data_IF_232943188570
#
_entry.id   IF_232943188570
#
_cell.length_a   1.000
_cell.length_b   1.000
_cell.length_c   1.000
_cell.angle_alpha   90.00
_cell.angle_beta   90.00
_cell.angle_gamma   90.00
#
_symmetry.space_group_name_H-M   'P 1'
#
loop_
_entity.id
_entity.type
_entity.pdbx_description
1 polymer ?
#
# COMPACT_ATOMS: atom_id res chain seq x y z
N UNK A 1 1.67 -38.38 5.59
CA UNK A 1 2.79 -37.10 6.60
C UNK A 1 1.50 -36.29 7.58
N UNK A 2 1.73 -36.43 8.34
CA UNK A 2 0.66 -35.46 9.50
C UNK A 2 0.78 -33.98 9.12
N UNK A 3 -0.42 -33.46 9.39
CA UNK A 3 -0.64 -32.00 9.31
C UNK A 3 0.90 -31.57 10.45
N UNK A 4 0.80 -31.78 11.84
CA UNK A 4 2.38 -31.19 12.19
C UNK A 4 3.51 -31.30 11.43
N UNK A 5 3.72 -32.59 11.21
CA UNK A 5 4.75 -32.47 10.48
C UNK A 5 4.90 -32.00 8.85
N UNK A 6 3.94 -31.45 8.36
CA UNK A 6 4.01 -30.92 7.31
C UNK A 6 4.25 -29.55 7.71
N UNK A 7 4.24 -28.74 8.45
CA UNK A 7 4.38 -27.35 9.24
C UNK A 7 6.03 -27.39 9.38
N UNK A 8 5.93 -28.66 10.43
CA UNK A 8 8.15 -28.89 10.82
C UNK A 8 8.94 -29.02 9.09
N UNK A 9 8.25 -29.53 7.71
CA UNK A 9 9.05 -29.24 6.68
C UNK A 9 8.95 -28.40 6.09
N UNK A 10 7.51 -27.89 5.83
CA UNK A 10 7.91 -26.15 5.61
C UNK A 10 8.56 -25.11 6.65
N UNK A 11 8.74 -25.06 7.91
CA UNK A 11 9.31 -23.91 8.77
C UNK A 11 11.33 -24.88 8.24
N UNK A 12 11.26 -26.32 8.11
CA UNK A 12 13.26 -26.35 7.95
C UNK A 12 13.52 -26.18 6.54
N UNK A 13 12.69 -25.99 5.39
CA UNK A 13 12.82 -25.36 4.07
C UNK A 13 13.06 -24.33 3.99
N UNK A 14 12.51 -23.52 4.61
CA UNK A 14 12.15 -21.86 4.99
C UNK A 14 13.45 -21.75 5.39
N UNK A 15 13.95 -21.92 6.82
CA UNK A 15 15.26 -22.04 7.32
C UNK A 15 16.36 -22.36 6.15
N UNK A 16 16.46 -23.44 5.75
CA UNK A 16 17.34 -23.60 5.04
C UNK A 16 17.75 -22.88 4.08
N UNK A 17 16.91 -22.37 3.39
CA UNK A 17 16.57 -21.54 1.88
C UNK A 17 16.61 -19.69 2.38
N UNK A 18 17.10 -19.78 4.02
CA UNK A 18 16.77 -18.20 4.22
C UNK A 18 18.33 -17.51 3.36
N UNK A 19 19.15 -17.64 3.82
CA UNK A 19 20.15 -17.12 3.20
C UNK A 19 20.09 -16.62 1.68
N UNK A 20 19.40 -17.67 0.75
CA UNK A 20 18.54 -17.12 -0.27
C UNK A 20 17.75 -16.24 -0.62
N UNK A 21 16.68 -16.24 0.33
CA UNK A 21 15.54 -15.18 0.43
C UNK A 21 15.99 -13.96 0.61
N UNK A 22 17.16 -13.86 2.08
CA UNK A 22 17.56 -12.56 1.66
C UNK A 22 18.76 -11.89 0.70
N UNK A 23 19.02 -12.80 0.01
CA UNK A 23 19.91 -12.57 -1.40
C UNK A 23 18.84 -11.89 -2.80
N UNK A 24 17.63 -12.42 -2.65
CA UNK A 24 16.85 -12.19 -3.58
C UNK A 24 16.22 -10.75 -2.82
N UNK A 25 15.55 -10.39 -1.59
CA UNK A 25 15.67 -9.28 -1.16
C UNK A 25 16.34 -8.34 -1.66
N UNK A 26 18.00 -8.41 -1.39
CA UNK A 26 18.81 -7.29 -1.57
C UNK A 26 18.67 -7.33 -3.05
N UNK A 27 18.77 -8.23 -4.16
CA UNK A 27 18.84 -8.08 -5.50
C UNK A 27 17.45 -7.31 -5.87
N UNK A 28 16.35 -7.47 -4.77
CA UNK A 28 15.03 -6.16 -5.35
C UNK A 28 15.40 -4.87 -4.98
N UNK A 29 15.75 -4.73 -3.84
CA UNK A 29 16.19 -3.48 -3.18
C UNK A 29 17.28 -2.58 -4.23
N UNK A 30 18.20 -3.07 -4.97
CA UNK A 30 18.90 -2.62 -5.20
C UNK A 30 18.46 -2.22 -6.80
N UNK A 31 17.21 -2.55 -7.31
CA UNK A 31 16.76 -1.69 -8.12
C UNK A 31 16.08 -0.18 -8.03
N UNK A 32 15.85 0.63 -8.25
CA UNK A 32 15.04 1.95 -7.48
C UNK A 32 14.06 1.37 -8.56
N UNK A 33 12.97 2.06 -7.62
CA UNK A 33 11.42 2.33 -8.06
C UNK A 33 10.94 3.42 -7.73
N UNK A 34 11.76 5.20 -7.44
CA UNK A 34 11.03 5.89 -7.10
C UNK A 34 9.69 6.51 -7.81
N UNK A 35 8.55 6.55 -6.70
CA UNK A 35 7.34 7.01 -7.44
C UNK A 35 6.95 8.64 -6.86
N UNK A 36 6.73 9.43 -7.21
CA UNK A 36 7.08 9.83 -9.03
C UNK A 36 8.86 9.45 -8.95
N UNK A 37 9.57 9.80 -10.26
CA UNK A 37 8.80 9.73 -11.79
C UNK A 37 8.07 8.01 -11.98
N UNK A 38 8.10 7.02 -11.16
CA UNK A 38 7.29 5.83 -11.26
C UNK A 38 8.01 5.32 -12.87
N UNK A 39 9.77 5.12 -12.86
CA UNK A 39 9.67 4.45 -13.94
C UNK A 39 10.18 2.73 -13.38
N UNK A 40 9.19 1.92 -13.23
CA UNK A 40 9.20 0.53 -12.94
C UNK A 40 9.33 -0.34 -12.89
N UNK A 41 8.99 -0.76 -15.05
CA UNK A 41 9.10 -1.80 -15.78
C UNK A 41 10.84 -2.34 -15.60
N UNK A 42 12.05 -1.15 -15.32
CA UNK A 42 13.10 -1.82 -14.92
C UNK A 42 13.01 -3.04 -14.09
N UNK A 43 12.39 -2.71 -13.05
CA UNK A 43 12.59 -3.71 -11.64
C UNK A 43 11.65 -4.89 -12.19
N UNK A 44 10.35 -4.96 -13.21
CA UNK A 44 9.54 -5.93 -12.83
C UNK A 44 10.66 -6.73 -13.87
N UNK A 45 11.10 -6.24 -14.57
CA UNK A 45 12.09 -7.04 -15.47
C UNK A 45 13.26 -7.79 -14.89
N UNK A 46 13.87 -7.36 -13.65
CA UNK A 46 14.96 -7.99 -12.81
C UNK A 46 13.80 -8.94 -12.14
N UNK A 47 13.08 -8.62 -11.66
CA UNK A 47 12.12 -9.79 -10.95
C UNK A 47 12.20 -10.92 -11.48
N UNK A 48 11.36 -10.85 -12.83
CA UNK A 48 11.21 -11.86 -13.64
C UNK A 48 11.92 -12.69 -14.00
N UNK A 49 13.54 -12.04 -14.09
CA UNK A 49 14.76 -12.97 -14.40
C UNK A 49 14.84 -13.56 -13.23
N UNK A 50 15.02 -13.22 -11.48
CA UNK A 50 14.99 -14.12 -10.28
C UNK A 50 14.18 -14.87 -10.25
N UNK A 51 12.75 -14.82 -10.64
CA UNK A 51 11.59 -15.89 -10.48
C UNK A 51 12.11 -16.69 -11.63
N UNK A 52 12.58 -16.59 -12.73
CA UNK A 52 12.82 -17.43 -13.52
C UNK A 52 13.92 -18.75 -12.91
N UNK A 53 15.18 -18.24 -12.18
CA UNK A 53 16.09 -19.07 -11.53
C UNK A 53 15.48 -19.94 -10.81
N UNK A 54 14.08 -19.90 -10.02
CA UNK A 54 13.09 -20.96 -9.89
C UNK A 54 12.46 -21.71 -10.05
N UNK A 55 12.81 -20.94 -11.71
CA UNK A 55 11.82 -22.19 -12.73
C UNK A 55 10.31 -21.79 -13.04
N UNK A 56 10.26 -20.61 -12.55
CA UNK A 56 8.87 -19.78 -12.67
C UNK A 56 9.07 -19.07 -14.18
N UNK A 57 7.77 -18.97 -14.53
CA UNK A 57 7.68 -17.87 -15.73
C UNK A 57 6.81 -16.88 -15.40
N UNK A 58 7.12 -15.75 -14.92
CA UNK A 58 6.28 -14.47 -14.99
C UNK A 58 5.28 -14.24 -16.24
N UNK A 59 4.00 -14.02 -16.03
CA UNK A 59 3.03 -12.93 -17.20
C UNK A 59 4.02 -12.02 -16.80
N UNK A 60 4.36 -11.03 -17.72
CA UNK A 60 4.41 -9.33 -18.17
C UNK A 60 3.20 -9.26 -18.19
N UNK A 61 2.82 -8.07 -17.38
CA UNK A 61 1.74 -7.51 -17.93
C UNK A 61 1.86 -5.51 -18.31
N UNK A 62 2.53 -5.18 -19.02
CA UNK A 62 3.07 -3.77 -19.49
C UNK A 62 2.04 -3.16 -19.63
N UNK A 63 1.48 -2.24 -19.05
CA UNK A 63 0.38 -1.00 -19.40
C UNK A 63 0.64 0.06 -20.37
N UNK A 64 -0.38 0.12 -21.22
CA UNK A 64 -0.05 0.93 -22.07
C UNK A 64 1.00 2.36 -21.93
N UNK A 65 1.70 3.10 -22.74
CA UNK A 65 3.09 3.56 -22.13
C UNK A 65 1.68 5.56 -22.47
N UNK A 66 0.89 5.22 -23.17
CA UNK A 66 -0.21 6.31 -23.19
C UNK A 66 -0.81 6.58 -21.98
N UNK A 67 -1.46 5.70 -21.40
CA UNK A 67 -2.15 5.28 -19.98
C UNK A 67 -1.54 5.61 -19.03
N UNK A 68 -0.17 4.55 -18.96
CA UNK A 68 0.92 5.46 -18.09
C UNK A 68 1.58 7.10 -17.80
N UNK A 69 1.42 6.93 -19.05
CA UNK A 69 1.63 8.52 -18.72
C UNK A 69 0.80 9.51 -18.52
N UNK A 70 -1.02 9.23 -19.13
CA UNK A 70 -1.65 10.12 -18.33
C UNK A 70 -1.95 10.15 -17.08
N UNK A 71 -1.50 9.21 -16.71
CA UNK A 71 -2.21 8.72 -14.91
C UNK A 71 -0.58 9.46 -14.14
N UNK A 72 0.55 9.68 -15.19
CA UNK A 72 1.72 10.43 -14.65
C UNK A 72 3.16 9.72 -14.19
N UNK A 73 3.11 8.43 -14.47
CA UNK A 73 4.02 7.59 -14.26
C UNK A 73 4.85 7.41 -16.14
N UNK A 74 5.82 6.98 -15.59
CA UNK A 74 7.09 7.38 -16.72
C UNK A 74 6.60 5.46 -17.27
N UNK A 75 6.93 4.22 -16.61
CA UNK A 75 7.04 2.77 -17.34
C UNK A 75 5.73 2.17 -15.95
N UNK A 76 5.26 1.20 -16.80
CA UNK A 76 5.08 0.30 -15.60
C UNK A 76 4.43 -1.37 -16.01
N UNK A 77 4.65 -2.47 -15.59
CA UNK A 77 4.55 -3.61 -15.99
C UNK A 77 4.42 -4.61 -14.67
N UNK A 78 3.15 -4.69 -14.63
CA UNK A 78 2.64 -5.78 -13.54
C UNK A 78 3.21 -7.40 -14.08
N UNK A 79 3.87 -8.38 -12.69
CA UNK A 79 3.71 -9.73 -12.47
C UNK A 79 2.93 -10.42 -12.26
N UNK A 80 2.34 -11.49 -13.29
CA UNK A 80 1.51 -12.65 -12.55
C UNK A 80 2.35 -14.16 -12.47
N UNK A 81 2.59 -14.52 -11.07
CA UNK A 81 3.13 -16.17 -11.23
C UNK A 81 2.11 -17.18 -10.89
N UNK A 82 1.77 -17.58 -11.91
CA UNK A 82 0.80 -18.97 -11.53
C UNK A 82 1.12 -20.20 -11.09
N UNK A 83 0.52 -20.85 -10.30
CA UNK A 83 1.45 -22.19 -9.66
C UNK A 83 -0.16 -22.60 -9.33
N UNK A 84 -0.27 -24.09 -10.22
CA UNK A 84 -1.55 -24.98 -9.94
C UNK A 84 -1.24 -26.55 -9.38
N UNK A 85 -1.19 -26.90 -7.90
CA UNK A 85 -1.09 -28.19 -7.51
C UNK A 85 -2.11 -29.21 -8.03
N UNK A 86 -3.26 -28.89 -8.33
CA UNK A 86 -4.42 -29.61 -8.96
C UNK A 86 -5.70 -29.50 -9.45
N UNK A 87 -6.27 -30.06 -9.98
CA UNK A 87 -7.56 -29.14 -10.67
C UNK A 87 -8.36 -28.86 -9.33
N UNK A 88 -9.71 -28.44 -9.42
CA UNK A 88 -10.58 -27.54 -8.27
C UNK A 88 -9.59 -27.16 -7.29
N UNK A 89 -10.36 -26.82 -6.44
CA UNK A 89 -10.06 -25.95 -4.79
C UNK A 89 -9.82 -24.71 -5.06
N UNK A 90 -9.47 -23.94 -4.48
CA UNK A 90 -8.95 -21.95 -4.74
C UNK A 90 -8.39 -21.59 -4.97
N UNK A 91 -8.31 -20.59 -5.77
CA UNK A 91 -7.15 -19.80 -5.90
C UNK A 91 -6.67 -18.88 -5.15
N UNK A 92 -5.43 -19.03 -4.42
CA UNK A 92 -5.55 -17.58 -3.35
C UNK A 92 -4.48 -16.78 -4.07
N UNK A 93 -3.94 -15.98 -4.12
CA UNK A 93 -3.62 -14.42 -4.41
C UNK A 93 -2.80 -13.97 -3.37
N UNK A 94 -1.11 -13.69 -3.53
CA UNK A 94 -0.58 -12.98 -2.74
C UNK A 94 -0.05 -11.77 -3.42
N UNK A 95 -0.55 -10.49 -3.04
CA UNK A 95 -0.39 -9.19 -4.05
C UNK A 95 0.94 -8.52 -3.02
N UNK A 96 1.75 -8.04 -3.77
CA UNK A 96 2.81 -7.34 -2.49
C UNK A 96 3.15 -5.90 -4.11
N UNK A 97 3.28 -4.93 -3.57
CA UNK A 97 3.91 -3.90 -4.75
C UNK A 97 5.55 -3.55 -4.57
N UNK A 98 6.05 -2.75 -5.62
CA UNK A 98 7.62 -3.06 -5.76
C UNK A 98 7.90 -1.34 -6.20
N UNK A 99 6.89 -0.02 -6.28
CA UNK A 99 6.98 1.03 -6.18
C UNK A 99 7.31 1.57 -4.88
N UNK A 100 8.08 2.71 -4.67
CA UNK A 100 7.87 3.54 -3.44
C UNK A 100 8.47 4.88 -3.47
N UNK A 101 8.19 5.68 -2.56
CA UNK A 101 8.47 6.99 -2.48
C UNK A 101 10.63 7.18 -2.40
N UNK A 102 10.55 8.25 -3.07
CA UNK A 102 11.85 8.44 -3.26
C UNK A 102 12.71 9.06 -2.14
N UNK A 103 13.90 8.19 -1.72
CA UNK A 103 14.56 8.02 -0.39
C UNK A 103 14.53 9.42 0.39
N UNK A 104 14.56 10.49 -0.34
CA UNK A 104 14.82 11.80 0.38
C UNK A 104 16.43 11.98 0.77
N UNK A 105 16.36 12.60 1.58
CA UNK A 105 18.03 13.25 2.33
C UNK A 105 18.13 12.40 3.60
N UNK A 106 19.38 12.65 4.34
CA UNK A 106 19.51 11.88 5.97
C UNK A 106 20.06 10.78 6.02
N UNK A 107 20.14 10.38 4.58
CA UNK A 107 20.95 8.41 4.61
C UNK A 107 22.26 8.30 5.56
N UNK A 108 22.48 7.31 6.11
CA UNK A 108 23.67 6.83 6.47
C UNK A 108 24.45 5.23 5.56
N UNK A 109 23.16 4.90 5.38
CA UNK A 109 23.25 3.38 4.66
C UNK A 109 22.97 3.79 2.93
N UNK A 110 23.22 3.36 2.45
CA UNK A 110 23.06 3.39 0.51
C UNK A 110 21.79 3.02 0.07
N UNK A 111 20.50 3.86 -0.33
CA UNK A 111 19.35 3.95 -0.46
C UNK A 111 18.92 2.36 -0.86
N UNK A 112 19.84 1.99 -1.95
CA UNK A 112 19.66 1.13 -2.99
C UNK A 112 20.68 -0.19 -2.54
N UNK A 113 21.62 0.15 -1.67
CA UNK A 113 22.68 -1.04 -1.36
C UNK A 113 22.11 -2.51 -0.91
N UNK A 114 20.93 -2.59 -0.32
CA UNK A 114 20.60 -3.30 0.30
C UNK A 114 21.70 -4.12 1.36
N UNK A 115 22.02 -3.08 2.26
CA UNK A 115 23.29 -3.43 3.51
C UNK A 115 22.56 -4.48 4.24
N UNK A 116 23.11 -5.62 5.10
CA UNK A 116 23.02 -6.32 5.76
C UNK A 116 23.49 -6.19 7.47
N UNK A 117 23.33 -5.21 8.13
CA UNK A 117 24.47 -4.95 9.17
C UNK A 117 23.40 -5.14 10.78
N UNK A 118 23.81 -6.34 11.44
CA UNK A 118 23.02 -6.62 12.67
C UNK A 118 21.86 -6.84 12.83
N UNK A 119 21.61 -8.13 12.00
CA UNK A 119 20.15 -8.90 11.73
C UNK A 119 18.86 -8.11 11.07
N UNK A 120 19.53 -6.73 10.03
CA UNK A 120 18.98 -5.70 9.73
C UNK A 120 19.13 -5.68 7.87
N UNK A 121 18.01 -5.85 7.10
CA UNK A 121 18.66 -5.10 5.70
C UNK A 121 18.18 -3.95 5.69
N UNK A 122 18.93 -2.99 5.22
CA UNK A 122 18.67 -1.81 4.87
C UNK A 122 18.71 -1.57 3.55
N UNK A 123 17.76 -0.33 2.54
CA UNK A 123 17.53 0.01 2.09
C UNK A 123 15.61 0.49 1.93
N UNK A 124 15.66 1.31 0.71
CA UNK A 124 14.34 2.06 0.74
C UNK A 124 13.24 0.73 0.19
N UNK A 125 12.53 1.11 0.82
CA UNK A 125 11.18 -0.53 -0.26
C UNK A 125 11.73 -1.98 0.80
N UNK A 126 12.73 -1.68 1.66
CA UNK A 126 13.22 -3.08 2.54
C UNK A 126 12.14 -3.39 3.22
N UNK A 127 11.29 -2.79 4.08
CA UNK A 127 10.42 -2.87 5.14
C UNK A 127 8.62 -2.55 4.15
N UNK A 128 8.68 -2.02 3.17
CA UNK A 128 7.33 -1.76 3.00
C UNK A 128 7.77 -1.78 1.09
N UNK A 129 7.61 -2.43 0.66
CA UNK A 129 7.16 -3.66 0.41
C UNK A 129 8.06 -4.83 -0.51
N UNK A 130 8.79 -4.57 -0.90
CA UNK A 130 10.05 -5.51 -1.10
C UNK A 130 10.10 -6.59 -0.67
N UNK A 131 10.09 -6.36 0.61
CA UNK A 131 10.18 -7.66 1.53
C UNK A 131 8.97 -8.94 1.19
N UNK A 132 8.01 -8.20 0.57
CA UNK A 132 6.71 -9.39 0.09
C UNK A 132 6.79 -9.72 -0.93
N UNK A 133 7.33 -9.79 -1.85
CA UNK A 133 8.10 -10.40 -2.79
C UNK A 133 8.89 -11.35 -2.44
N UNK A 134 10.11 -11.30 -1.40
CA UNK A 134 10.88 -12.57 -0.71
C UNK A 134 9.93 -13.48 -0.11
N UNK A 135 9.00 -12.63 1.12
CA UNK A 135 7.67 -13.76 1.58
C UNK A 135 7.16 -14.73 1.00
N UNK A 136 6.33 -13.95 0.12
CA UNK A 136 5.59 -14.78 -0.92
C UNK A 136 5.97 -15.66 -1.90
N UNK A 137 7.07 -15.25 -2.11
CA UNK A 137 8.40 -15.78 -3.34
C UNK A 137 8.45 -17.66 -2.45
N UNK A 138 8.98 -17.11 -1.29
CA UNK A 138 9.79 -18.30 -0.88
C UNK A 138 8.83 -18.90 0.23
N UNK A 139 7.38 -18.41 0.62
CA UNK A 139 6.46 -19.17 0.76
C UNK A 139 5.93 -20.23 -0.10
N UNK A 140 5.77 -19.64 -1.36
CA UNK A 140 5.42 -21.10 -2.46
C UNK A 140 6.18 -21.89 -2.69
N UNK A 141 7.74 -21.46 -3.15
CA UNK A 141 8.33 -22.36 -3.66
C UNK A 141 8.66 -23.97 -2.03
N UNK A 142 8.80 -23.12 -0.80
CA UNK A 142 8.38 -24.19 0.18
C UNK A 142 6.61 -25.40 0.10
N UNK A 143 5.92 -24.57 -0.16
CA UNK A 143 5.09 -25.32 -0.14
C UNK A 143 5.05 -26.37 -1.83
N UNK A 144 6.02 -25.30 -2.77
CA UNK A 144 6.06 -26.39 -3.80
C UNK A 144 7.24 -27.95 -3.12
N UNK A 145 8.07 -27.15 -2.86
CA UNK A 145 8.88 -28.38 -1.80
C UNK A 145 8.17 -29.58 -1.10
N UNK A 146 7.70 -28.96 -0.21
CA UNK A 146 6.31 -30.42 0.31
C UNK A 146 5.99 -30.82 -0.35
N UNK A 147 5.09 -30.20 -1.20
CA UNK A 147 4.16 -30.86 -2.32
C UNK A 147 4.80 -32.22 -3.14
N UNK A 148 6.26 -32.04 -3.71
CA UNK A 148 6.89 -33.41 -4.20
C UNK A 148 7.47 -34.08 -3.13
N UNK A 149 7.14 -34.52 -1.68
CA UNK A 149 7.43 -35.15 -0.68
C UNK A 149 6.66 -36.45 -1.14
N UNK A 150 7.18 -37.31 -0.76
CA UNK A 150 6.62 -38.55 -0.84
C UNK A 150 5.38 -38.82 1.17
N UNK A 151 4.56 -38.76 0.48
CA UNK A 151 3.13 -38.77 1.67
C UNK A 151 2.72 -37.33 2.08
N UNK A 152 3.50 -36.32 1.53
CA UNK A 152 2.70 -35.02 1.43
C UNK A 152 1.29 -34.70 1.45
N UNK A 153 0.48 -33.56 2.20
CA UNK A 153 -0.63 -33.65 2.20
C UNK A 153 -1.26 -33.28 0.40
N UNK A 154 -2.52 -33.65 0.35
CA UNK A 154 -2.75 -33.55 -1.02
C UNK A 154 -3.25 -31.82 -1.08
N UNK A 155 -2.48 -31.37 -1.47
CA UNK A 155 -2.39 -29.61 -1.94
C UNK A 155 -3.28 -29.43 -3.33
N UNK A 156 -4.40 -28.75 -2.93
CA UNK A 156 -5.61 -28.67 -4.07
C UNK A 156 -5.81 -27.04 -4.52
N UNK A 157 -6.36 -26.96 -5.91
CA UNK A 157 -6.32 -25.57 -6.00
C UNK A 157 -4.96 -24.83 -6.53
N UNK A 158 -4.78 -23.53 -6.71
CA UNK A 158 -3.19 -23.08 -6.25
C UNK A 158 -3.04 -21.55 -6.07
N UNK A 159 -2.20 -20.84 -6.39
CA UNK A 159 -1.64 -19.95 -5.96
C UNK A 159 -0.99 -19.11 -7.22
N UNK A 160 -1.46 -17.53 -6.88
CA UNK A 160 -0.71 -16.65 -7.80
C UNK A 160 -0.32 -15.56 -7.00
N UNK A 161 1.18 -15.18 -7.66
CA UNK A 161 1.79 -13.88 -6.90
C UNK A 161 1.36 -13.13 -8.05
N UNK A 162 1.49 -12.05 -7.54
CA UNK A 162 0.60 -10.14 -8.00
C UNK A 162 1.41 -9.55 -7.36
N UNK A 163 3.20 -9.41 -8.58
CA UNK A 163 3.66 -8.30 -8.47
C UNK A 163 3.39 -7.03 -8.65
N UNK A 164 3.05 -5.67 -8.47
CA UNK A 164 2.44 -4.63 -8.82
C UNK A 164 3.12 -3.41 -8.76
N UNK A 165 3.19 -1.71 -9.22
CA UNK A 165 4.23 -1.11 -9.13
C UNK A 165 3.18 0.12 -9.71
N UNK A 166 2.14 0.82 -8.35
CA UNK A 166 1.64 1.88 -7.76
C UNK A 166 0.55 2.12 -6.80
N UNK A 167 0.96 1.09 -5.70
CA UNK A 167 0.46 1.55 -4.53
C UNK A 167 0.87 2.74 -3.63
N UNK A 168 1.67 3.57 -4.44
CA UNK A 168 2.12 4.91 -3.81
C UNK A 168 1.28 5.75 -4.34
N UNK A 169 0.66 5.86 -5.62
CA UNK A 169 -0.06 6.65 -6.58
C UNK A 169 -1.50 6.34 -7.01
N UNK A 170 -2.00 4.86 -6.24
CA UNK A 170 -3.49 4.35 -5.80
C UNK A 170 -3.67 3.49 -6.57
N UNK A 171 -2.79 2.54 -6.87
CA UNK A 171 -3.11 1.14 -7.36
C UNK A 171 -3.49 1.06 -8.80
N UNK A 172 -4.12 2.14 -9.06
CA UNK A 172 -5.09 1.84 -10.32
C UNK A 172 -4.52 1.33 -11.90
N UNK A 173 -3.50 1.29 -11.98
CA UNK A 173 -2.66 0.76 -12.64
C UNK A 173 -1.78 -0.40 -12.73
N UNK A 174 -1.63 -0.90 -11.46
CA UNK A 174 -1.41 -1.71 -10.63
C UNK A 174 -2.27 -3.19 -10.53
N UNK A 175 -2.88 -3.69 -9.74
CA UNK A 175 -3.98 -4.56 -9.35
C UNK A 175 -5.41 -4.10 -10.05
N UNK A 176 -5.74 -2.61 -9.76
CA UNK A 176 -6.86 -2.01 -10.34
C UNK A 176 -6.91 -2.29 -11.68
N UNK A 177 -5.48 -2.51 -13.01
CA UNK A 177 -5.87 -2.74 -14.13
C UNK A 177 -5.45 -3.88 -14.67
N UNK A 178 -4.66 -4.81 -13.55
CA UNK A 178 -5.38 -6.25 -13.85
C UNK A 178 -6.34 -6.50 -13.43
N UNK A 179 -7.39 -6.43 -12.51
CA UNK A 179 -8.77 -6.70 -12.46
C UNK A 179 -9.55 -6.11 -13.43
N UNK A 180 -9.48 -5.11 -13.62
CA UNK A 180 -10.41 -4.46 -15.48
C UNK A 180 -10.09 -4.98 -16.23
N UNK A 181 -8.86 -5.39 -16.72
CA UNK A 181 -8.68 -6.25 -18.09
C UNK A 181 -8.86 -7.92 -17.51
N UNK A 182 -9.34 -8.06 -17.16
CA UNK A 182 -9.62 -9.59 -16.31
C UNK A 182 -8.55 -10.66 -16.28
N UNK A 183 -7.55 -9.97 -16.04
CA UNK A 183 -6.42 -11.17 -15.74
C UNK A 183 -5.68 -11.63 -15.10
N UNK A 184 -6.76 -11.52 -13.46
CA UNK A 184 -7.11 -12.50 -12.42
C UNK A 184 -8.15 -12.03 -12.04
N UNK A 185 -8.92 -12.96 -11.32
CA UNK A 185 -9.61 -13.49 -10.31
C UNK A 185 -9.66 -14.94 -9.14
N UNK A 186 -8.88 -14.65 -8.24
CA UNK A 186 -8.73 -15.12 -6.72
C UNK A 186 -9.60 -15.28 -6.19
N UNK A 187 -9.80 -16.37 -5.53
CA UNK A 187 -11.10 -16.54 -4.57
C UNK A 187 -10.64 -16.20 -3.26
N UNK A 188 -9.15 -16.08 -2.51
CA UNK A 188 -9.25 -15.53 -1.60
C UNK A 188 -7.81 -14.44 -1.68
N UNK A 189 -7.57 -13.27 -1.11
CA UNK A 189 -6.06 -12.20 -1.22
C UNK A 189 -5.47 -12.32 0.29
N UNK A 190 -4.19 -12.93 0.19
CA UNK A 190 -3.11 -11.85 1.39
C UNK A 190 -2.36 -10.87 0.50
N UNK A 191 -2.45 -9.54 1.01
CA UNK A 191 -1.38 -8.88 0.91
C UNK A 191 -0.26 -8.06 1.86
N UNK A 192 0.60 -7.66 1.11
CA UNK A 192 2.17 -7.04 1.48
C UNK A 192 1.38 -6.20 3.20
N UNK A 193 1.60 -6.55 3.96
CA UNK A 193 1.86 -5.33 5.38
C UNK A 193 2.59 -6.14 6.40
N UNK A 194 2.22 -6.15 7.42
CA UNK A 194 2.48 -6.04 9.22
C UNK A 194 2.99 -7.39 9.21
N UNK A 195 4.12 -8.01 9.75
CA UNK A 195 4.02 -9.39 10.82
C UNK A 195 3.54 -9.74 12.00
N UNK A 196 3.15 -8.51 12.45
CA UNK A 196 2.98 -8.67 14.07
C UNK A 196 1.15 -8.39 14.22
N UNK A 197 0.66 -8.39 13.27
CA UNK A 197 -0.83 -7.99 12.95
C UNK A 197 -1.94 -8.54 11.50
N UNK A 198 -3.22 -9.04 11.84
CA UNK A 198 -3.82 -9.33 10.69
C UNK A 198 -4.51 -7.95 10.29
N UNK A 199 -4.39 -7.60 9.19
CA UNK A 199 -5.21 -6.28 9.01
C UNK A 199 -6.41 -6.42 8.03
N UNK A 200 -7.53 -6.46 8.50
CA UNK A 200 -9.16 -6.54 7.55
C UNK A 200 -9.55 -5.21 7.36
N UNK A 201 -9.28 -4.38 7.30
CA UNK A 201 -9.63 -2.87 7.26
C UNK A 201 -8.58 -1.45 7.08
N UNK A 202 -8.95 -0.75 6.43
CA UNK A 202 -7.85 0.45 6.63
C UNK A 202 -9.07 1.55 5.94
N UNK A 203 -8.14 2.48 6.34
CA UNK A 203 -8.56 4.27 6.39
C UNK A 203 -9.02 4.30 4.53
N UNK A 204 -10.00 4.71 4.31
CA UNK A 204 -9.85 5.75 2.68
C UNK A 204 -8.68 7.12 3.16
N UNK A 205 -8.72 7.39 1.59
CA UNK A 205 -8.03 8.67 1.39
C UNK A 205 -8.71 9.76 0.13
N UNK A 206 -9.19 11.07 0.50
CA UNK A 206 -9.70 11.90 -0.20
C UNK A 206 -8.66 12.77 -0.32
N UNK A 207 -7.77 13.15 -1.59
CA UNK A 207 -7.12 14.12 -1.93
C UNK A 207 -7.76 15.35 -2.57
N UNK A 208 -7.80 16.70 -2.61
CA UNK A 208 -8.27 17.39 -3.27
C UNK A 208 -6.98 18.66 -3.72
N UNK A 209 -7.56 19.67 -4.65
CA UNK A 209 -6.83 21.00 -5.18
C UNK A 209 -7.43 21.95 -4.90
N UNK A 210 -7.28 23.23 -4.12
CA UNK A 210 -8.50 24.04 -4.38
C UNK A 210 -7.77 25.31 -4.56
N UNK A 211 -7.93 25.72 -5.78
CA UNK A 211 -7.45 27.08 -5.85
C UNK A 211 -8.37 28.94 -5.94
N UNK A 212 -7.92 29.47 -4.99
CA UNK A 212 -8.39 30.75 -4.46
C UNK A 212 -8.03 31.73 -5.55
N UNK A 213 -9.40 32.43 -6.02
CA UNK A 213 -8.61 33.66 -7.26
C UNK A 213 -9.45 34.56 -6.92
N UNK A 214 -8.54 35.79 -6.84
CA UNK A 214 -8.76 36.80 -6.47
C UNK A 214 -8.26 37.87 -7.75
N UNK A 215 -8.08 39.43 -7.35
CA UNK A 215 -7.18 40.35 -8.59
C UNK A 215 -6.20 40.87 -7.66
N UNK A 216 -5.13 41.01 -8.43
CA UNK A 216 -3.93 41.29 -7.78
C UNK A 216 -3.84 43.08 -8.31
N UNK A 217 -3.54 43.30 -7.38
CA UNK A 217 -3.18 45.22 -7.25
C UNK A 217 -1.75 45.36 -6.53
N UNK A 218 -1.96 46.67 -6.68
CA UNK A 218 -0.38 47.61 -5.85
C UNK A 218 -0.30 47.27 -4.67
N UNK A 219 0.46 47.25 -3.66
CA UNK A 219 0.24 46.97 -1.99
C UNK A 219 0.04 48.26 -1.08
N UNK A 220 0.30 49.03 -2.59
CA UNK A 220 0.11 50.51 -1.94
C UNK A 220 -1.65 50.85 -2.00
N UNK A 221 -2.30 50.43 -2.54
CA UNK A 221 -3.91 50.31 -2.86
C UNK A 221 -4.40 49.22 -2.71
N UNK A 222 -4.68 48.24 -2.05
CA UNK A 222 -4.67 46.95 -1.90
C UNK A 222 -6.54 46.86 -2.18
N UNK A 223 -7.12 47.90 -1.56
CA UNK A 223 -8.78 48.33 -1.91
C UNK A 223 -9.23 48.11 -3.29
N UNK A 224 -8.06 48.22 -4.53
CA UNK A 224 -8.28 47.84 -5.87
C UNK A 224 -8.03 46.66 -6.36
N UNK A 225 -7.60 45.91 -5.35
CA UNK A 225 -7.45 44.27 -5.57
C UNK A 225 -8.23 43.36 -4.98
N UNK A 226 -8.58 42.38 -5.13
CA UNK A 226 -9.02 40.87 -4.48
C UNK A 226 -8.40 39.91 -3.56
N UNK A 227 -8.23 39.99 -2.48
CA UNK A 227 -6.75 39.38 -1.80
C UNK A 227 -7.29 37.39 -1.85
N UNK A 228 -6.65 36.69 -2.53
CA UNK A 228 -6.69 35.64 -2.65
C UNK A 228 -5.81 35.09 -1.15
N UNK A 229 -5.32 35.13 -0.77
CA UNK A 229 -4.39 34.59 0.40
C UNK A 229 -5.15 34.98 1.69
N UNK A 230 -5.94 36.23 1.43
CA UNK A 230 -6.79 36.42 2.52
C UNK A 230 -7.98 35.23 2.42
N UNK A 231 -8.59 35.39 1.45
CA UNK A 231 -9.71 34.03 0.96
C UNK A 231 -9.39 33.24 1.52
N UNK A 232 -7.97 32.63 0.96
CA UNK A 232 -7.42 31.22 1.29
C UNK A 232 -7.30 30.66 2.78
N UNK A 233 -7.31 31.90 3.95
CA UNK A 233 -6.96 31.92 5.10
C UNK A 233 -8.14 31.41 5.63
N UNK A 234 -9.25 32.07 5.18
CA UNK A 234 -11.03 31.96 5.14
C UNK A 234 -11.31 31.12 5.16
N UNK A 235 -11.25 29.96 4.60
CA UNK A 235 -11.34 28.78 4.15
C UNK A 235 -10.51 27.94 4.73
N UNK A 236 -9.66 27.59 5.26
CA UNK A 236 -8.32 27.10 6.16
C UNK A 236 -8.81 27.21 7.29
N UNK A 237 -9.40 28.41 7.83
CA UNK A 237 -9.84 28.18 9.15
C UNK A 237 -11.28 27.46 9.36
N UNK A 238 -11.93 27.55 8.48
CA UNK A 238 -13.57 26.26 7.98
C UNK A 238 -12.43 25.08 8.26
N UNK A 239 -11.84 24.50 7.38
CA UNK A 239 -11.35 23.52 7.26
C UNK A 239 -11.00 22.67 8.05
N UNK A 240 -10.00 23.89 9.19
CA UNK A 240 -9.61 23.21 10.42
C UNK A 240 -10.37 23.18 11.53
N UNK A 241 -11.40 24.21 11.62
CA UNK A 241 -12.34 24.03 12.51
C UNK A 241 -13.68 22.71 12.05
N UNK A 242 -13.55 21.96 10.76
CA UNK A 242 -14.22 20.96 10.66
C UNK A 242 -13.02 19.57 10.59
N UNK A 243 -11.84 20.07 10.64
CA UNK A 243 -11.04 18.77 11.34
C UNK A 243 -10.97 18.66 13.07
N UNK A 244 -11.79 19.75 13.57
CA UNK A 244 -11.67 19.50 15.01
C UNK A 244 -13.07 18.50 15.30
N UNK A 245 -13.96 19.01 15.08
CA UNK A 245 -15.42 18.30 14.94
C UNK A 245 -15.41 16.59 14.21
N UNK A 246 -14.30 16.47 13.69
CA UNK A 246 -14.17 14.98 13.49
C UNK A 246 -13.26 13.99 14.46
N UNK A 247 -12.97 14.58 15.58
CA UNK A 247 -12.49 14.37 16.74
C UNK A 247 -13.73 13.30 17.62
N UNK A 248 -14.79 13.82 17.64
CA UNK A 248 -16.22 13.72 18.00
C UNK A 248 -16.61 11.69 17.23
N UNK A 249 -15.85 11.82 16.14
CA UNK A 249 -16.67 10.35 15.45
C UNK A 249 -15.54 9.68 15.92
N UNK A 250 -15.91 8.69 16.43
CA UNK A 250 -14.77 7.28 16.38
C UNK A 250 -15.20 6.21 15.66
N UNK A 251 -13.92 5.69 14.89
CA UNK A 251 -14.40 3.88 14.11
C UNK A 251 -14.74 3.26 15.20
N UNK A 252 -15.19 2.39 15.01
CA UNK A 252 -15.88 1.02 15.45
C UNK A 252 -14.33 -0.24 15.21
N UNK A 253 -13.69 0.13 14.34
CA UNK A 253 -12.38 -0.51 13.98
C UNK A 253 -11.21 -0.52 14.73
N UNK A 254 -10.82 -1.57 15.76
CA UNK A 254 -9.40 -1.45 16.31
C UNK A 254 -8.45 -0.90 15.32
N UNK A 255 -7.96 -0.28 15.94
CA UNK A 255 -6.17 0.22 15.58
C UNK A 255 -7.00 1.54 14.18
N UNK A 256 -7.95 1.73 14.25
CA UNK A 256 -8.90 3.44 13.87
C UNK A 256 -9.25 3.72 14.78
N UNK A 257 -8.78 5.60 14.75
CA UNK A 257 -9.56 6.38 15.27
C UNK A 257 -10.66 7.38 14.87
N UNK A 258 -9.88 8.29 14.13
CA UNK A 258 -11.27 9.18 13.81
C UNK A 258 -11.29 9.77 12.24
N UNK A 259 -11.60 10.24 11.61
CA UNK A 259 -11.67 11.43 10.37
C UNK A 259 -10.59 12.08 10.60
N UNK A 260 -9.51 12.47 9.80
CA UNK A 260 -8.69 13.53 9.70
C UNK A 260 -8.58 14.22 8.38
N UNK A 261 -8.26 15.93 8.44
CA UNK A 261 -7.93 16.19 7.32
C UNK A 261 -6.69 17.46 7.47
N UNK A 262 -5.50 17.32 6.70
CA UNK A 262 -4.68 17.95 6.70
C UNK A 262 -4.65 18.83 5.45
N UNK A 263 -4.34 20.02 5.50
CA UNK A 263 -3.66 20.75 4.73
C UNK A 263 -2.13 20.66 4.54
N UNK A 264 -1.82 19.86 3.50
CA UNK A 264 -0.17 19.76 3.19
C UNK A 264 0.57 20.64 2.81
N UNK A 265 -0.06 21.29 1.69
CA UNK A 265 0.79 22.33 0.31
C UNK A 265 -0.31 23.92 0.45
N UNK A 266 0.70 24.86 0.35
CA UNK A 266 -0.17 26.00 0.00
C UNK A 266 0.69 26.68 -0.54
N UNK A 267 0.40 27.81 -1.90
CA UNK A 267 1.32 27.91 -2.84
C UNK A 267 0.55 29.44 -3.41
N UNK A 268 0.99 30.56 -3.50
CA UNK A 268 0.60 31.80 -3.97
C UNK A 268 1.25 32.98 -4.13
N UNK A 269 0.41 34.06 -4.32
CA UNK A 269 1.24 34.89 -4.62
C UNK A 269 2.75 35.49 -5.15
N UNK A 270 3.09 36.53 -5.89
CA UNK A 270 3.82 36.87 -6.78
C UNK A 270 5.79 37.55 -5.94
N UNK A 271 5.00 38.68 -5.23
CA UNK A 271 5.93 39.45 -4.82
C UNK A 271 5.35 40.17 -3.62
N UNK A 272 6.65 40.40 -2.83
CA UNK A 272 6.09 41.13 -1.34
C UNK A 272 4.99 42.92 -1.59
N UNK A 273 5.33 43.41 -2.55
CA UNK A 273 4.29 44.56 -2.78
C UNK A 273 3.39 44.39 -3.92
N UNK A 274 2.72 42.81 -4.41
CA UNK A 274 1.64 42.62 -4.95
C UNK A 274 0.43 42.38 -3.86
N UNK A 275 -0.67 42.66 -4.37
CA UNK A 275 -1.69 41.57 -3.70
C UNK A 275 -1.79 40.20 -4.20
N UNK A 276 -2.35 39.13 -3.50
CA UNK A 276 -2.44 37.99 -4.35
C UNK A 276 -3.38 37.87 -5.01
N UNK A 277 -3.22 37.38 -6.27
CA UNK A 277 -4.18 37.39 -7.36
C UNK A 277 -4.71 35.45 -7.59
N UNK A 278 -3.48 34.94 -6.55
CA UNK A 278 -4.17 33.47 -7.24
C UNK A 278 -3.55 32.54 -5.64
N UNK A 279 -4.24 31.84 -4.94
CA UNK A 279 -3.52 30.87 -3.75
C UNK A 279 -3.95 29.52 -3.98
N UNK A 280 -2.96 28.58 -3.90
CA UNK A 280 -3.81 26.81 -4.20
C UNK A 280 -3.34 25.97 -2.90
N UNK A 281 -4.09 25.32 -2.55
CA UNK A 281 -4.19 24.72 -0.94
C UNK A 281 -4.38 23.18 -2.08
N UNK A 282 -3.61 22.34 -0.89
CA UNK A 282 -3.78 20.60 -1.03
C UNK A 282 -3.97 20.30 -0.12
N UNK A 283 -5.23 19.54 0.10
CA UNK A 283 -5.59 18.83 1.16
C UNK A 283 -5.64 17.12 1.12
N UNK A 284 -5.74 16.21 1.95
CA UNK A 284 -5.22 14.98 2.33
C UNK A 284 -7.01 14.89 3.44
N UNK A 285 -7.62 14.08 3.34
CA UNK A 285 -9.00 13.67 4.20
C UNK A 285 -8.94 12.49 4.05
N UNK A 286 -8.70 11.75 5.69
CA UNK A 286 -8.55 10.56 5.47
C UNK A 286 -10.08 9.90 6.31
N UNK A 287 -10.39 8.89 5.46
CA UNK A 287 -11.70 8.56 5.91
C UNK A 287 -11.52 7.26 6.70
N UNK A 288 -12.74 7.37 7.72
CA UNK A 288 -12.67 5.98 8.39
C UNK A 288 -13.47 4.80 7.92
N UNK A 289 -13.64 3.69 8.09
CA UNK A 289 -14.21 2.47 7.00
C UNK A 289 -16.13 2.83 7.26
N UNK A 290 -16.35 3.34 8.06
CA UNK A 290 -17.91 3.54 8.36
C UNK A 290 -18.53 4.92 7.59
N UNK A 291 -17.24 5.77 7.02
CA UNK A 291 -17.99 6.96 6.15
C UNK A 291 -17.94 6.74 4.49
N UNK A 292 -19.08 7.15 4.16
CA UNK A 292 -19.36 7.00 2.75
C UNK A 292 -18.90 8.25 2.11
N UNK A 293 -17.63 7.82 0.86
CA UNK A 293 -16.62 8.58 -0.08
C UNK A 293 -16.93 10.13 -0.73
N UNK A 294 -18.73 9.71 -1.62
CA UNK A 294 -19.33 10.41 -2.01
C UNK A 294 -19.94 11.55 -1.29
N UNK A 295 -20.30 11.14 0.05
CA UNK A 295 -20.88 12.02 1.32
C UNK A 295 -19.73 13.31 1.36
N UNK A 296 -18.74 12.63 2.11
CA UNK A 296 -17.45 13.00 2.73
C UNK A 296 -16.68 14.10 1.69
N UNK A 297 -17.03 13.71 0.09
CA UNK A 297 -16.55 14.85 -0.76
C UNK A 297 -17.35 15.73 -0.68
N UNK A 298 -18.72 15.66 -0.92
CA UNK A 298 -19.96 16.35 -0.58
C UNK A 298 -19.83 17.66 0.34
N UNK A 299 -19.48 17.04 1.48
CA UNK A 299 -19.13 18.38 2.97
C UNK A 299 -18.43 18.76 2.43
N UNK A 300 -17.12 18.19 2.04
CA UNK A 300 -15.86 19.50 2.27
C UNK A 300 -15.96 20.43 0.87
N UNK A 301 -16.60 20.02 0.15
CA UNK A 301 -16.88 20.87 -1.19
C UNK A 301 -18.16 22.00 -0.59
N UNK A 302 -19.11 21.62 0.46
CA UNK A 302 -20.26 22.47 1.10
C UNK A 302 -19.41 23.50 2.22
N UNK A 303 -18.29 22.80 2.44
CA UNK A 303 -17.31 23.71 4.14
C UNK A 303 -16.54 24.77 3.14
N UNK A 304 -15.96 24.43 1.39
CA UNK A 304 -15.42 25.49 1.18
C UNK A 304 -16.27 26.66 0.63
N UNK A 305 -16.74 26.13 -0.18
CA UNK A 305 -18.21 26.97 -0.70
C UNK A 305 -19.23 27.98 0.22
N UNK A 306 -19.36 27.63 1.35
CA UNK A 306 -19.72 28.30 3.03
C UNK A 306 -18.69 29.62 3.21
N UNK A 307 -17.70 28.80 3.25
CA UNK A 307 -16.39 29.96 3.45
C UNK A 307 -16.04 30.72 2.77
N UNK A 308 -16.06 30.29 1.32
CA UNK A 308 -15.51 31.02 0.48
C UNK A 308 -16.97 32.33 0.15
N UNK A 309 -17.92 32.29 0.64
CA UNK A 309 -19.27 33.07 0.49
C UNK A 309 -19.17 34.22 1.45
N UNK A 310 -18.22 33.75 2.24
CA UNK A 310 -17.78 34.51 3.29
C UNK A 310 -16.87 36.15 3.10
N UNK A 311 -16.05 35.19 2.16
CA UNK A 311 -15.07 36.62 1.48
C UNK A 311 -15.63 37.05 0.22
N UNK A 312 -16.11 38.62 -0.09
CA UNK A 312 -16.37 39.16 -1.24
C UNK A 312 -15.32 39.13 -2.48
N UNK A 313 -15.58 38.63 -3.54
CA UNK A 313 -14.96 39.05 -5.14
C UNK A 313 -13.79 38.10 -5.21
N UNK A 314 -13.83 37.02 -4.03
CA UNK A 314 -13.24 35.71 -4.54
C UNK A 314 -14.02 34.25 -5.62
N UNK A 315 -13.26 33.82 -6.47
CA UNK A 315 -13.91 32.32 -7.31
C UNK A 315 -12.74 31.18 -6.97
N UNK A 316 -13.50 30.17 -6.53
CA UNK A 316 -12.81 28.74 -6.14
C UNK A 316 -13.20 28.06 -6.89
N UNK A 317 -12.00 27.01 -7.49
CA UNK A 317 -11.74 25.91 -7.90
C UNK A 317 -11.67 24.60 -7.29
N UNK A 318 -12.28 24.00 -7.37
CA UNK A 318 -12.21 22.57 -6.55
C UNK A 318 -12.16 21.16 -7.32
N UNK A 319 -10.78 20.66 -7.23
CA UNK A 319 -10.41 19.39 -8.00
C UNK A 319 -10.03 18.52 -7.39
N UNK A 320 -10.93 17.06 -7.36
CA UNK A 320 -10.23 16.17 -6.54
C UNK A 320 -9.38 15.47 -7.48
N UNK A 321 -8.42 15.03 -6.43
CA UNK A 321 -6.97 14.49 -6.97
C UNK A 321 -6.85 13.04 -6.99
N UNK A 322 -7.15 12.57 -5.78
CA UNK A 322 -7.53 10.98 -5.27
C UNK A 322 -8.76 10.83 -4.88
N UNK A 323 -9.30 9.58 -4.74
CA UNK A 323 -10.51 8.97 -3.88
C UNK A 323 -9.69 7.16 -4.18
N UNK A 324 -9.15 6.80 -2.93
CA UNK A 324 -8.83 5.90 -2.49
C UNK A 324 -10.43 5.42 -1.06
N UNK A 325 -11.07 4.53 -1.45
CA UNK A 325 -12.26 3.93 -0.94
C UNK A 325 -11.62 3.38 0.68
N UNK A 326 -11.91 3.39 1.35
CA UNK A 326 -11.75 2.85 2.88
C UNK A 326 -12.33 1.35 2.83
N UNK A 327 -11.35 0.70 2.93
CA UNK A 327 -11.54 -1.39 3.18
C UNK A 327 -12.14 -1.26 4.70
N UNK A 328 -13.53 -2.47 4.28
CA UNK A 328 -14.14 -2.74 5.09
C UNK A 328 -13.78 -4.63 4.79
N UNK A 329 -14.16 -5.55 6.03
CA UNK A 329 -13.86 -6.68 5.64
C UNK A 329 -14.94 -7.12 5.31
N UNK A 330 -14.82 -8.39 4.04
CA UNK A 330 -15.94 -9.38 3.86
C UNK A 330 -16.14 -10.12 4.47
N UNK A 331 -17.14 -11.12 4.19
CA UNK A 331 -17.55 -12.33 5.24
C UNK A 331 -16.66 -13.44 4.76
N UNK A 332 -16.00 -13.02 4.06
CA UNK A 332 -14.79 -14.80 3.26
C UNK A 332 -13.86 -14.75 3.35
N UNK A 333 -13.30 -13.59 4.25
CA UNK A 333 -11.89 -13.58 5.11
C UNK A 333 -11.90 -14.30 6.27
N UNK A 334 -12.73 -14.26 7.04
CA UNK A 334 -12.63 -15.41 7.79
C UNK A 334 -11.52 -16.48 7.75
N UNK A 335 -11.63 -17.66 6.94
CA UNK A 335 -10.37 -18.51 6.60
C UNK A 335 -8.92 -17.87 7.06
N UNK A 336 -8.88 -16.90 6.24
CA UNK A 336 -7.35 -16.26 6.39
C UNK A 336 -7.41 -15.90 7.81
N UNK A 337 -7.87 -14.85 8.51
CA UNK A 337 -7.55 -14.21 9.49
C UNK A 337 -6.94 -15.53 10.81
N UNK A 338 -7.98 -17.00 10.49
CA UNK A 338 -8.04 -17.72 11.59
C UNK A 338 -6.41 -18.06 11.31
N UNK A 339 -6.17 -18.56 10.20
CA UNK A 339 -5.37 -19.51 9.53
C UNK A 339 -3.56 -18.35 9.95
N UNK A 340 -3.69 -17.25 10.20
CA UNK A 340 -2.79 -16.38 10.30
C UNK A 340 -2.77 -16.63 11.50
N UNK A 341 -3.31 -16.06 12.58
CA UNK A 341 -3.44 -16.16 13.73
C UNK A 341 -3.10 -17.15 14.27
N UNK A 342 -3.20 -18.70 14.10
CA UNK A 342 -2.92 -19.45 14.74
C UNK A 342 -1.50 -19.91 14.46
N UNK A 343 -1.19 -19.90 13.08
CA UNK A 343 0.65 -19.76 12.78
C UNK A 343 1.18 -18.91 13.05
N UNK A 344 1.02 -17.58 13.40
CA UNK A 344 1.44 -16.27 13.61
C UNK A 344 1.68 -16.44 15.42
N UNK A 345 0.70 -16.78 16.29
CA UNK A 345 0.89 -16.66 17.51
C UNK A 345 2.25 -18.51 17.65
N UNK A 346 1.61 -19.59 16.69
CA UNK A 346 2.94 -20.48 16.87
C UNK A 346 4.57 -19.87 16.60
N UNK A 347 4.29 -19.14 15.31
CA UNK A 347 5.57 -19.02 14.92
C UNK A 347 6.32 -17.63 15.73
N UNK A 348 5.80 -16.52 15.97
CA UNK A 348 6.07 -15.27 17.12
C UNK A 348 6.24 -15.76 18.30
N UNK A 349 5.48 -16.66 19.02
CA UNK A 349 5.33 -16.96 20.47
C UNK A 349 4.22 -16.12 21.31
N UNK A 350 3.69 -15.35 20.17
CA UNK A 350 2.68 -14.26 20.94
C UNK A 350 1.53 -14.29 20.11
N UNK A 351 0.42 -13.89 20.61
CA UNK A 351 -1.21 -13.71 19.72
C UNK A 351 -0.85 -12.78 18.64
N UNK A 352 -1.33 -12.93 17.63
CA UNK A 352 -1.34 -11.97 16.54
C UNK A 352 -2.78 -11.15 16.23
N UNK A 353 -3.43 -9.85 16.66
CA UNK A 353 -4.45 -9.28 16.88
C UNK A 353 -4.98 -8.94 15.06
N UNK A 354 -6.28 -9.04 15.57
CA UNK A 354 -7.04 -8.89 14.00
C UNK A 354 -7.32 -6.80 14.04
N UNK A 355 -6.84 -6.31 12.72
CA UNK A 355 -6.75 -5.04 13.16
C UNK A 355 -7.03 -4.00 12.12
N UNK A 356 -7.60 -2.77 12.23
CA UNK A 356 -7.56 -1.83 11.27
C UNK A 356 -6.46 -1.01 11.11
N UNK A 357 -5.82 -0.39 10.23
CA UNK A 357 -4.97 0.51 10.07
C UNK A 357 -5.29 2.06 9.30
N UNK A 358 -4.78 3.00 9.69
CA UNK A 358 -4.65 4.45 9.40
C UNK A 358 -4.76 4.28 7.42
N UNK A 359 -3.51 3.50 7.34
CA UNK A 359 -3.03 3.81 5.98
C UNK A 359 -3.77 2.78 4.80
N UNK A 360 -4.29 3.77 3.93
CA UNK A 360 -4.81 3.05 2.77
C UNK A 360 -3.77 1.57 2.15
N UNK A 361 -4.54 0.71 1.66
CA UNK A 361 -3.89 -0.08 0.30
C UNK A 361 -4.55 -0.47 -0.87
N UNK A 362 -3.71 -1.20 -1.54
CA UNK A 362 -4.26 -1.74 -2.49
C UNK A 362 -5.30 -3.09 -2.65
N UNK A 363 -5.23 -3.67 -1.53
CA UNK A 363 -6.49 -4.48 -1.00
C UNK A 363 -7.72 -3.71 -0.93
N UNK A 364 -8.30 -2.91 -1.20
CA UNK A 364 -9.60 -2.38 -1.71
C UNK A 364 -9.99 -2.60 -2.94
N UNK A 365 -9.12 -2.68 -3.87
CA UNK A 365 -9.26 -3.07 -5.18
C UNK A 365 -9.99 -3.96 -5.66
N UNK A 366 -9.28 -5.53 -4.90
CA UNK A 366 -9.77 -6.87 -5.11
C UNK A 366 -11.23 -7.02 -3.96
N UNK A 367 -11.28 -5.93 -2.96
CA UNK A 367 -12.66 -6.51 -2.28
C UNK A 367 -13.63 -5.38 -2.76
N UNK A 368 -13.16 -4.61 -3.53
CA UNK A 368 -14.33 -4.03 -4.43
C UNK A 368 -14.94 -4.77 -5.81
N UNK A 369 -14.09 -5.85 -5.75
CA UNK A 369 -14.34 -6.74 -6.67
C UNK A 369 -15.37 -8.24 -5.98
N UNK A 370 -15.25 -8.00 -5.08
CA UNK A 370 -15.76 -8.97 -3.74
C UNK A 370 -14.98 -9.93 -3.85
N UNK A 371 -13.75 -10.14 -3.47
CA UNK A 371 -12.57 -11.27 -3.24
C UNK A 371 -12.14 -10.50 -1.67
N UNK A 372 -12.20 -11.78 -0.71
CA UNK A 372 -12.23 -11.80 0.22
C UNK A 372 -10.51 -11.90 0.54
N UNK A 373 -10.00 -10.50 1.63
CA UNK A 373 -8.57 -10.33 1.72
C UNK A 373 -8.66 -9.55 3.13
N UNK A 374 -7.07 -9.93 3.16
CA UNK A 374 -6.36 -9.63 4.31
C UNK A 374 -5.04 -9.12 3.86
N UNK A 375 -4.28 -7.96 4.69
CA UNK A 375 -2.79 -7.51 5.06
C UNK A 375 -2.28 -8.11 6.11
N UNK A 376 -0.99 -8.97 5.36
CA UNK A 376 -0.59 -9.69 6.30
C UNK A 376 0.79 -9.85 5.20
N UNK A 377 1.77 -9.78 6.22
CA UNK A 377 3.71 -10.05 5.36
C UNK A 377 4.78 -9.88 6.52
N UNK A 378 5.97 -9.60 5.91
CA UNK A 378 7.25 -9.23 6.32
C UNK A 378 7.29 -7.53 7.41
N UNK A 379 6.21 -7.01 7.45
CA UNK A 379 6.43 -5.58 7.85
C UNK A 379 6.86 -6.00 8.71
N UNK A 380 7.17 -4.55 9.58
CA UNK A 380 7.43 -4.29 10.51
C UNK A 380 6.43 -4.44 12.07
N UNK A 381 6.48 -4.56 12.99
CA UNK A 381 5.81 -3.98 13.86
C UNK A 381 5.04 -2.91 14.25
N UNK A 382 5.54 -1.56 13.63
CA UNK A 382 5.37 -0.15 13.43
C UNK A 382 5.56 0.33 12.05
N UNK A 383 5.77 1.26 11.72
CA UNK A 383 6.22 2.02 10.28
C UNK A 383 7.46 2.58 10.68
N UNK A 384 7.28 3.29 12.76
CA UNK A 384 8.40 3.64 13.24
C UNK A 384 9.36 2.77 13.64
N UNK A 385 9.36 1.45 13.83
CA UNK A 385 10.64 0.49 13.74
C UNK A 385 11.18 0.31 12.70
N UNK A 386 10.54 0.76 11.64
CA UNK A 386 11.46 0.34 10.67
C UNK A 386 12.11 1.53 9.91
N UNK A 387 11.84 2.75 10.07
CA UNK A 387 11.80 4.47 9.46
C UNK A 387 11.22 3.85 7.96
N UNK A 388 9.81 3.40 8.21
CA UNK A 388 9.16 3.48 6.93
C UNK A 388 9.17 4.75 6.36
N UNK A 389 9.64 5.41 4.47
CA UNK A 389 9.28 6.41 4.00
C UNK A 389 10.37 7.57 5.15
N UNK A 390 11.26 7.16 5.52
CA UNK A 390 12.28 7.86 6.41
C UNK A 390 13.86 7.20 5.45
N UNK A 391 14.73 8.04 6.07
CA UNK A 391 15.77 7.57 6.18
C UNK A 391 16.54 6.34 7.06
N UNK A 392 17.48 5.44 6.50
CA UNK A 392 17.89 4.39 7.21
C UNK A 392 16.80 3.30 7.37
N UNK A 393 15.50 3.28 6.04
CA UNK A 393 14.43 2.20 6.05
C UNK A 393 15.39 0.65 6.37
N UNK A 394 14.89 0.01 6.97
CA UNK A 394 15.24 -1.48 7.28
C UNK A 394 14.07 -2.21 7.50
N UNK A 395 14.30 -3.71 7.12
CA UNK A 395 13.75 -4.64 7.59
C UNK A 395 14.45 -5.72 9.08
N UNK A 396 14.17 -6.00 9.80
CA UNK A 396 14.44 -6.95 10.87
C UNK A 396 14.38 -8.38 10.13
N UNK A 397 15.59 -8.84 9.94
CA UNK A 397 15.41 -10.65 8.98
C UNK A 397 14.85 -11.61 9.79
N UNK A 398 14.53 -11.34 10.88
CA UNK A 398 14.25 -12.59 11.49
C UNK A 398 12.65 -12.47 11.83
N UNK A 399 12.21 -11.16 11.46
CA UNK A 399 10.75 -11.04 10.58
C UNK A 399 10.65 -11.53 9.57
N UNK A 400 11.05 -11.22 8.82
CA UNK A 400 11.30 -11.35 7.44
C UNK A 400 10.55 -13.18 7.43
N UNK A 401 11.26 -13.78 7.91
CA UNK A 401 11.87 -15.21 8.06
C UNK A 401 10.60 -16.08 9.07
N UNK A 402 10.01 -15.54 9.81
CA UNK A 402 8.95 -15.56 10.40
C UNK A 402 7.79 -15.49 9.65
N UNK A 403 7.56 -14.19 9.18
CA UNK A 403 6.33 -13.93 8.46
C UNK A 403 5.98 -14.96 7.22
N UNK A 404 7.67 -15.65 6.84
CA UNK A 404 7.46 -16.41 5.41
C UNK A 404 7.08 -17.91 5.64
N UNK A 405 7.16 -18.23 6.88
CA UNK A 405 6.43 -19.67 7.77
C UNK A 405 5.35 -19.44 7.82
N UNK A 406 4.63 -18.18 8.37
CA UNK A 406 3.02 -18.21 8.56
C UNK A 406 2.71 -18.08 7.55
N UNK A 407 2.81 -17.41 6.04
CA UNK A 407 2.37 -17.29 4.81
C UNK A 407 2.55 -18.90 4.07
N UNK A 408 3.69 -19.40 4.44
CA UNK A 408 3.87 -21.09 3.98
C UNK A 408 2.02 -21.81 4.54
N UNK A 409 2.29 -22.05 5.56
CA UNK A 409 1.52 -22.63 7.00
C UNK A 409 0.06 -22.39 6.61
N UNK A 410 -0.28 -21.30 6.51
CA UNK A 410 -1.59 -20.09 6.19
C UNK A 410 -1.93 -21.13 4.50
N UNK A 411 -1.40 -20.96 3.71
CA UNK A 411 -1.37 -21.76 2.15
C UNK A 411 -1.83 -22.80 1.97
N UNK A 412 -0.86 -23.74 2.98
CA UNK A 412 -1.04 -25.34 3.55
C UNK A 412 -2.68 -25.37 4.03
N UNK A 413 -3.12 -24.83 4.55
CA UNK A 413 -4.40 -24.51 5.83
C UNK A 413 -5.09 -24.43 4.47
N UNK A 414 -5.35 -23.49 3.72
CA UNK A 414 -6.13 -22.66 2.78
C UNK A 414 -6.55 -23.94 1.40
N UNK A 415 -5.41 -24.68 1.35
CA UNK A 415 -5.08 -25.56 0.01
C UNK A 415 -5.55 -26.71 0.51
N UNK A 416 -5.37 -27.49 1.49
CA UNK A 416 -5.81 -28.66 1.88
C UNK A 416 -6.88 -28.16 2.35
#
# INVERSE_FOLDING_TARGET
>A
MTTASAYQALDAWIDAHFDEEVRFLQALVQVPTDTPPGNNAPHAERTADLLQAFGWQAEKHAVPEAEVRDYGLTSLTNLIVRRRFAEGGRTVALNAHGDVVPPGEGWTHAPYGGEVVDGKLYGRASAVSKSDFATFSFALRALEALAAQPGAPTIQGGVELHFTYDEEFGGEMGPGWLLRQGLTKPDLLIAAGFSYEVVTAHNGCLQMEVTVHGLMAHAAIPHTGIDALQGAVVILNALYAQNALYKATTSKVPGITHPYLNVGRIEGGTNTNVVPGKVVLKLDRRMIPEEDPVTVEADIRRVIAEAAATFPGITVDVKRLLLAKSLQPLPGNVPLVEAIQKHGQTVFGQAIPNMGTPLYTDVRLYCAQGIPAVIYGAGPRTVFESNAKRADEYLVLEDLRKATKVVARTLLDLLT
#
